data_IF_082454409147
#
_entry.id   IF_082454409147
#
_cell.length_a   1.000
_cell.length_b   1.000
_cell.length_c   1.000
_cell.angle_alpha   90.00
_cell.angle_beta   90.00
_cell.angle_gamma   90.00
#
_symmetry.space_group_name_H-M   'P 1'
#
loop_
_entity.id
_entity.type
_entity.pdbx_description
1 polymer ?
#
# COMPACT_ATOMS: atom_id res chain seq x y z
N UNK A 1 -2.19 -3.57 -4.26
CA UNK A 1 -3.49 -4.83 -4.41
C UNK A 1 -3.29 -5.83 -3.42
N UNK A 2 -4.14 -5.52 -1.85
CA UNK A 2 -3.48 -6.35 -1.00
C UNK A 2 -3.51 -7.98 -1.50
N UNK A 3 -2.91 -8.60 -1.23
CA UNK A 3 -2.80 -9.87 -1.62
C UNK A 3 -4.04 -11.08 -1.70
N UNK A 4 -4.90 -10.64 -2.24
CA UNK A 4 -6.05 -12.32 -2.26
C UNK A 4 -5.65 -13.36 -2.40
N UNK A 5 -4.92 -13.45 -1.76
CA UNK A 5 -4.56 -14.89 -0.91
C UNK A 5 -6.12 -15.65 -0.47
N UNK A 6 -7.17 -16.05 -1.19
CA UNK A 6 -8.61 -16.62 -0.84
C UNK A 6 -8.19 -17.66 0.04
N UNK A 7 -7.10 -18.58 0.70
CA UNK A 7 -6.71 -19.56 1.16
C UNK A 7 -5.54 -19.49 2.18
N UNK A 8 -5.28 -18.13 2.87
CA UNK A 8 -4.21 -17.77 3.57
C UNK A 8 -4.66 -18.39 4.79
N UNK A 9 -4.10 -19.65 5.37
CA UNK A 9 -4.19 -19.75 7.11
C UNK A 9 -3.04 -19.17 7.60
N UNK A 10 -2.94 -17.92 8.14
CA UNK A 10 -1.46 -17.31 8.16
C UNK A 10 -1.71 -15.57 8.84
N UNK A 11 -1.03 -14.85 9.52
CA UNK A 11 -1.69 -13.67 10.05
C UNK A 11 -2.08 -12.79 8.19
N UNK A 12 -2.84 -12.49 8.32
CA UNK A 12 -3.69 -11.51 7.49
C UNK A 12 -2.99 -10.24 7.86
N UNK A 13 -2.38 -10.13 6.28
CA UNK A 13 -1.07 -8.59 6.10
C UNK A 13 -0.24 -9.28 4.94
N UNK A 14 -0.04 -7.70 4.39
CA UNK A 14 1.12 -8.13 3.52
C UNK A 14 2.73 -7.51 3.88
N UNK A 15 3.49 -8.70 4.06
CA UNK A 15 4.98 -8.04 4.45
C UNK A 15 5.92 -7.39 3.35
N UNK A 16 5.75 -6.13 3.35
CA UNK A 16 6.89 -4.90 2.46
C UNK A 16 8.29 -5.25 2.86
N UNK A 17 9.10 -5.21 2.21
CA UNK A 17 10.65 -5.49 2.44
C UNK A 17 10.90 -4.13 1.64
N UNK A 18 11.39 -3.08 2.44
CA UNK A 18 12.61 -1.87 2.14
C UNK A 18 14.07 -2.41 2.32
N UNK A 19 14.58 -2.15 0.99
CA UNK A 19 15.98 -2.53 1.23
C UNK A 19 16.52 -1.23 0.72
N UNK A 20 17.36 -0.47 1.45
CA UNK A 20 17.73 1.55 1.65
C UNK A 20 19.65 1.13 1.49
N UNK A 21 20.12 2.12 1.66
CA UNK A 21 21.32 2.46 1.21
C UNK A 21 21.58 2.32 3.15
N UNK A 22 21.01 2.54 3.87
CA UNK A 22 21.08 2.51 4.61
C UNK A 22 20.56 1.92 5.93
N UNK A 23 19.98 0.47 4.85
CA UNK A 23 19.91 -0.58 6.27
C UNK A 23 18.66 -1.20 5.06
N UNK A 24 17.86 -2.14 5.91
CA UNK A 24 16.77 -3.01 5.45
C UNK A 24 15.30 -2.71 6.69
N UNK A 25 14.60 -2.46 6.11
CA UNK A 25 13.10 -2.42 6.80
C UNK A 25 11.86 -3.05 6.56
N UNK A 26 11.23 -3.73 7.26
CA UNK A 26 10.26 -4.64 7.18
C UNK A 26 9.19 -3.79 7.59
N UNK A 27 7.97 -3.71 6.60
CA UNK A 27 6.69 -3.11 6.93
C UNK A 27 5.71 -4.23 7.29
N UNK A 28 5.07 -4.34 8.24
CA UNK A 28 3.68 -5.17 8.58
C UNK A 28 2.69 -3.98 8.75
N UNK A 29 1.39 -4.88 8.61
CA UNK A 29 0.08 -3.26 8.76
C UNK A 29 0.51 -2.46 10.25
N UNK A 30 0.73 -3.32 11.02
CA UNK A 30 0.74 -2.51 12.46
C UNK A 30 2.45 -2.52 12.89
N UNK A 31 3.39 -2.99 12.30
CA UNK A 31 4.53 -2.97 12.93
C UNK A 31 5.60 -2.41 11.71
N UNK A 32 6.67 -2.00 12.24
CA UNK A 32 7.57 -1.29 11.56
C UNK A 32 8.94 -2.12 11.95
N UNK A 33 10.00 -2.64 11.64
CA UNK A 33 11.49 -3.77 11.85
C UNK A 33 12.33 -3.41 11.56
N UNK A 34 13.51 -3.24 11.69
CA UNK A 34 14.72 -3.41 11.25
C UNK A 34 14.97 -5.05 10.15
N UNK A 35 15.74 -4.63 9.53
CA UNK A 35 16.18 -6.75 9.04
C UNK A 35 16.51 -6.85 10.15
N UNK A 36 16.92 -6.90 11.15
CA UNK A 36 17.57 -7.50 12.43
C UNK A 36 15.83 -7.79 13.49
N UNK A 37 14.67 -7.86 12.51
CA UNK A 37 13.63 -7.85 13.85
C UNK A 37 13.74 -6.78 14.87
N UNK A 38 14.13 -6.05 14.47
CA UNK A 38 14.58 -5.38 15.95
C UNK A 38 13.36 -3.65 15.62
N UNK A 39 12.48 -4.10 16.54
CA UNK A 39 11.24 -3.13 16.32
C UNK A 39 11.49 -1.36 16.76
N UNK A 40 11.06 -1.19 14.92
CA UNK A 40 11.55 0.48 14.97
C UNK A 40 9.75 0.93 16.10
N UNK A 41 9.70 1.94 16.52
CA UNK A 41 8.58 3.00 17.67
C UNK A 41 8.17 4.19 16.02
N UNK A 42 7.07 4.22 15.69
CA UNK A 42 6.29 4.87 14.76
C UNK A 42 5.20 5.41 15.47
N UNK A 43 5.07 5.43 16.95
CA UNK A 43 3.60 5.87 17.90
C UNK A 43 3.62 7.13 18.06
N UNK A 44 4.79 7.61 17.28
CA UNK A 44 4.34 8.99 16.99
C UNK A 44 4.29 9.89 15.78
N UNK A 45 4.03 9.21 15.02
CA UNK A 45 4.32 9.24 13.45
C UNK A 45 3.07 9.55 12.62
N UNK A 46 1.98 9.03 13.77
CA UNK A 46 0.73 8.86 12.65
C UNK A 46 -0.54 9.41 13.05
N UNK A 47 -1.28 9.64 12.99
CA UNK A 47 -2.85 10.98 13.74
C UNK A 47 -3.72 10.00 13.43
N UNK A 48 -3.53 8.44 12.82
CA UNK A 48 -4.72 7.59 12.97
C UNK A 48 -4.62 6.19 12.28
N UNK A 49 -4.74 5.11 12.57
CA UNK A 49 -4.16 4.03 12.56
C UNK A 49 -5.42 3.25 11.29
N UNK A 50 -6.02 3.96 11.08
CA UNK A 50 -7.41 3.79 9.81
C UNK A 50 -7.52 4.84 8.69
N UNK A 51 -6.66 4.23 7.80
CA UNK A 51 -6.15 4.33 6.34
C UNK A 51 -7.20 4.81 5.82
N UNK A 52 -8.53 4.27 5.93
CA UNK A 52 -9.64 4.66 5.11
C UNK A 52 -10.21 5.86 5.70
N UNK A 53 -10.12 6.03 6.76
CA UNK A 53 -10.60 7.53 7.59
C UNK A 53 -9.95 8.25 7.20
N UNK A 54 -8.56 8.28 6.86
CA UNK A 54 -7.47 9.08 6.61
C UNK A 54 -8.37 9.21 5.00
N UNK A 55 -7.82 8.05 4.18
CA UNK A 55 -8.46 8.65 2.65
C UNK A 55 -9.78 9.40 2.37
N UNK A 56 -10.66 8.89 2.94
CA UNK A 56 -12.02 9.24 2.97
C UNK A 56 -11.94 11.40 3.65
N UNK A 57 -11.37 11.29 4.61
CA UNK A 57 -11.22 12.92 4.92
C UNK A 57 -10.41 13.86 4.06
N UNK A 58 -9.32 13.30 3.46
CA UNK A 58 -8.20 13.86 2.50
C UNK A 58 -9.28 13.69 0.95
N UNK A 59 -9.89 12.98 0.40
CA UNK A 59 -10.96 13.03 -0.70
C UNK A 59 -11.89 14.18 -0.25
N UNK A 60 -12.59 14.16 0.50
CA UNK A 60 -13.60 15.41 0.88
C UNK A 60 -12.85 16.60 1.20
N UNK A 61 -11.68 17.05 1.43
CA UNK A 61 -11.05 18.21 1.92
C UNK A 61 -10.56 18.64 0.29
N UNK A 62 -10.17 17.71 -0.71
CA UNK A 62 -9.68 18.05 -1.66
C UNK A 62 -10.47 18.25 -3.06
N UNK A 63 -11.75 17.74 -2.63
CA UNK A 63 -13.16 18.33 -3.58
C UNK A 63 -13.77 19.97 -2.78
N UNK A 64 -13.40 20.02 -1.48
CA UNK A 64 -13.96 21.49 -0.89
C UNK A 64 -12.85 22.82 -1.58
N UNK A 65 -11.53 22.73 -0.95
CA UNK A 65 -10.43 22.87 -1.38
C UNK A 65 -10.00 23.44 -3.55
N UNK A 66 -10.66 22.38 -4.07
CA UNK A 66 -10.64 22.44 -5.60
C UNK A 66 -9.67 21.96 -6.19
N UNK A 67 -8.85 21.03 -5.51
CA UNK A 67 -7.77 20.35 -5.22
C UNK A 67 -7.29 18.89 -6.19
N UNK A 68 -6.71 18.02 -6.97
CA UNK A 68 -7.26 17.10 -7.13
C UNK A 68 -7.11 16.18 -6.34
N UNK A 69 -7.87 14.99 -5.56
CA UNK A 69 -7.68 13.97 -4.41
C UNK A 69 -6.29 13.23 -4.78
N UNK A 70 -5.49 12.77 -3.68
CA UNK A 70 -5.36 11.77 -4.04
C UNK A 70 -4.77 10.56 -4.42
N UNK A 71 -6.74 9.89 -3.67
CA UNK A 71 -7.48 9.13 -4.57
C UNK A 71 -8.16 8.96 -6.36
N UNK A 72 -7.73 10.22 -6.96
CA UNK A 72 -8.60 10.26 -7.98
C UNK A 72 -8.00 9.13 -9.21
N UNK A 73 -9.42 9.36 -9.92
CA UNK A 73 -9.12 8.03 -10.78
C UNK A 73 -8.63 8.09 -12.01
N UNK A 74 -8.37 9.42 -12.32
CA UNK A 74 -7.03 9.79 -13.57
C UNK A 74 -5.25 8.89 -12.62
N UNK A 75 -5.45 8.90 -11.66
CA UNK A 75 -4.31 8.60 -10.84
C UNK A 75 -3.95 7.02 -11.31
N UNK A 76 -4.74 6.25 -11.03
CA UNK A 76 -4.87 4.74 -11.08
C UNK A 76 -4.74 4.18 -12.72
N UNK A 77 -5.66 4.87 -13.72
CA UNK A 77 -5.39 4.42 -15.18
C UNK A 77 -4.21 3.90 -15.49
N UNK A 78 -2.91 4.08 -14.97
CA UNK A 78 -2.03 3.78 -15.56
C UNK A 78 -1.25 2.14 -14.64
N UNK A 79 -1.59 2.14 -13.75
CA UNK A 79 -1.63 0.69 -12.96
C UNK A 79 -2.94 0.02 -13.43
N UNK A 80 -3.94 0.03 -14.43
CA UNK A 80 -5.11 -0.82 -14.90
C UNK A 80 -4.25 -1.13 -16.34
N UNK A 81 -3.25 0.01 -16.97
CA UNK A 81 -2.71 -0.85 -18.17
C UNK A 81 -1.72 -1.27 -17.68
N UNK A 82 -1.25 -1.23 -16.75
CA UNK A 82 -0.23 -2.41 -16.71
C UNK A 82 -0.58 -3.90 -16.37
N UNK A 83 -1.69 -3.74 -15.62
CA UNK A 83 -2.81 -4.77 -15.41
C UNK A 83 -3.04 -5.32 -16.07
N UNK A 84 -3.06 -4.65 -17.32
CA UNK A 84 -4.05 -5.68 -18.70
C UNK A 84 -3.16 -6.00 -19.51
N UNK A 85 -1.78 -5.07 -19.46
CA UNK A 85 -0.55 -5.59 -20.53
C UNK A 85 0.06 -7.28 -19.58
N UNK A 86 -0.08 -7.40 -18.37
CA UNK A 86 0.20 -8.46 -17.66
C UNK A 86 -0.86 -9.58 -17.92
N UNK A 87 -1.83 -9.02 -18.23
CA UNK A 87 -2.59 -10.37 -18.25
C UNK A 87 -2.87 -11.13 -19.18
N UNK A 88 -2.79 -10.12 -21.01
CA UNK A 88 -2.24 -10.60 -22.07
C UNK A 88 -1.12 -11.33 -21.79
N UNK A 89 0.08 -10.92 -21.68
CA UNK A 89 1.44 -11.76 -21.53
C UNK A 89 1.00 -13.05 -21.22
N UNK A 90 0.16 -13.22 -19.87
CA UNK A 90 -0.15 -14.37 -19.42
C UNK A 90 -0.93 -15.18 -19.94
N UNK A 91 -2.42 -14.96 -20.67
CA UNK A 91 -2.76 -15.71 -21.68
C UNK A 91 -2.45 -16.34 -22.86
N UNK A 92 -1.03 -15.51 -23.38
CA UNK A 92 -0.27 -16.15 -24.90
C UNK A 92 0.70 -17.37 -23.77
N UNK A 93 1.35 -17.58 -22.50
CA UNK A 93 1.97 -18.38 -22.35
C UNK A 93 1.55 -19.96 -22.09
N UNK A 94 -0.23 -20.00 -21.96
CA UNK A 94 -0.62 -21.27 -22.02
C UNK A 94 -1.23 -21.62 -23.17
#
# INVERSE_FOLDING_TARGET
MPSLSFNNDGPLGTTFRYICDSGTYIARYDDLVTGREEPIDVSAVDVSTNGIELQDREFVAAIREGREPNSSVSSVLNCYRVLGDLEAQLAEQG
#
